data_IF_370983613400
#
_entry.id   IF_370983613400
#
_cell.length_a   1.000
_cell.length_b   1.000
_cell.length_c   1.000
_cell.angle_alpha   90.00
_cell.angle_beta   90.00
_cell.angle_gamma   90.00
#
_symmetry.space_group_name_H-M   'P 1'
#
loop_
_entity.id
_entity.type
_entity.pdbx_description
1 polymer ?
#
# COMPACT_ATOMS: atom_id res chain seq x y z
N UNK A 1 -4.48 18.01 1.56
CA UNK A 1 -5.23 17.55 3.14
C UNK A 1 -6.33 17.98 3.18
N UNK A 2 -7.69 17.90 3.12
CA UNK A 2 -8.76 18.23 3.24
C UNK A 2 -9.11 17.83 4.61
N UNK A 3 -8.94 18.73 5.88
CA UNK A 3 -9.17 17.97 7.38
C UNK A 3 -10.04 16.46 7.41
N UNK A 4 -9.48 15.79 8.20
CA UNK A 4 -10.64 14.40 8.15
C UNK A 4 -11.53 15.26 9.41
N UNK A 5 -12.63 15.25 8.71
CA UNK A 5 -14.11 15.90 9.82
C UNK A 5 -13.86 14.74 11.06
N UNK A 6 -13.77 15.72 11.98
CA UNK A 6 -13.79 14.50 13.57
C UNK A 6 -15.15 14.86 13.86
N UNK A 7 -15.78 13.65 14.06
CA UNK A 7 -16.89 13.30 14.44
C UNK A 7 -17.68 14.13 15.50
N UNK A 8 -19.17 14.37 15.48
CA UNK A 8 -20.08 14.69 16.23
C UNK A 8 -20.05 13.55 17.62
N UNK A 9 -20.28 14.33 18.68
CA UNK A 9 -20.85 13.66 19.63
C UNK A 9 -21.78 12.61 19.56
N UNK A 10 -23.21 13.21 18.94
CA UNK A 10 -24.15 11.83 18.70
C UNK A 10 -23.32 11.02 17.58
N UNK A 11 -22.49 11.28 16.41
CA UNK A 11 -22.23 10.65 15.66
C UNK A 11 -21.29 9.40 16.07
N UNK A 12 -20.93 10.04 17.10
CA UNK A 12 -19.69 8.64 17.86
C UNK A 12 -20.57 7.37 18.55
N UNK A 13 -21.96 8.57 19.58
CA UNK A 13 -22.65 7.61 20.25
C UNK A 13 -23.36 6.61 19.37
N UNK A 14 -24.14 7.00 18.12
CA UNK A 14 -24.60 6.21 16.91
C UNK A 14 -23.84 5.18 16.30
N UNK A 15 -21.99 5.37 16.36
CA UNK A 15 -21.31 4.77 15.08
C UNK A 15 -21.14 3.26 15.59
N UNK A 16 -21.65 2.86 14.37
CA UNK A 16 -22.28 0.83 14.33
C UNK A 16 -21.10 0.76 13.27
N UNK A 17 -20.65 -0.76 13.75
CA UNK A 17 -19.68 -1.28 12.73
C UNK A 17 -20.49 -2.79 12.05
N UNK A 18 -21.42 -3.06 12.63
CA UNK A 18 -22.45 -4.64 12.47
C UNK A 18 -22.31 -5.10 11.46
N UNK A 19 -22.34 -4.14 10.18
CA UNK A 19 -21.96 -4.74 8.98
C UNK A 19 -20.39 -5.02 8.18
N UNK A 20 -19.83 -4.95 8.88
CA UNK A 20 -17.83 -5.36 9.11
C UNK A 20 -18.67 -6.88 9.67
N UNK A 21 -18.95 -7.31 10.49
CA UNK A 21 -19.26 -9.06 11.20
C UNK A 21 -20.48 -9.64 10.23
N UNK A 22 -21.18 -8.71 10.02
CA UNK A 22 -22.16 -9.36 8.57
C UNK A 22 -21.59 -10.00 7.14
N UNK A 23 -20.40 -8.74 7.27
CA UNK A 23 -19.90 -9.37 5.50
C UNK A 23 -18.73 -10.31 6.26
N UNK A 24 -17.99 -10.25 7.26
CA UNK A 24 -17.46 -11.19 7.58
C UNK A 24 -17.91 -12.51 7.46
N UNK A 25 -19.34 -12.81 7.81
CA UNK A 25 -20.22 -14.20 7.73
C UNK A 25 -20.38 -14.22 6.49
N UNK A 26 -20.80 -13.39 5.63
CA UNK A 26 -20.97 -13.72 4.16
C UNK A 26 -19.71 -14.04 3.56
N UNK A 27 -18.41 -13.34 3.98
CA UNK A 27 -17.25 -14.37 3.00
C UNK A 27 -16.53 -15.06 3.28
N UNK A 28 -16.93 -15.95 4.60
CA UNK A 28 -16.86 -17.47 5.13
C UNK A 28 -17.51 -18.36 4.78
N UNK A 29 -18.53 -17.76 4.77
CA UNK A 29 -20.19 -18.41 3.67
C UNK A 29 -19.73 -18.91 2.22
N UNK A 30 -19.51 -17.71 1.87
CA UNK A 30 -18.66 -17.88 0.20
C UNK A 30 -17.76 -18.90 -0.53
N UNK A 31 -16.48 -18.46 0.86
CA UNK A 31 -15.33 -19.78 0.54
C UNK A 31 -15.44 -20.67 1.22
N UNK A 32 -16.21 -21.33 1.97
CA UNK A 32 -16.86 -22.78 2.05
C UNK A 32 -17.28 -23.17 1.12
N UNK A 33 -18.38 -22.27 0.50
CA UNK A 33 -19.08 -23.06 -0.93
C UNK A 33 -18.61 -22.97 -2.28
N UNK A 34 -17.34 -22.09 -2.71
CA UNK A 34 -16.50 -22.26 -3.65
C UNK A 34 -16.06 -23.55 -3.51
N UNK A 35 -15.23 -23.74 -2.13
CA UNK A 35 -14.76 -25.33 -2.80
C UNK A 35 -15.23 -26.00 -2.73
N UNK A 36 -16.30 -26.68 -1.97
CA UNK A 36 -17.73 -27.85 -2.07
C UNK A 36 -17.93 -27.37 -3.72
N UNK A 37 -18.32 -26.85 -4.40
CA UNK A 37 -18.34 -26.35 -5.71
C UNK A 37 -17.43 -26.68 -6.57
N UNK A 38 -16.41 -26.04 -6.39
CA UNK A 38 -15.15 -27.24 -7.19
C UNK A 38 -14.30 -28.46 -6.82
N UNK A 39 -14.56 -28.97 -5.88
CA UNK A 39 -14.12 -30.25 -5.43
C UNK A 39 -15.25 -31.15 -6.25
N UNK A 40 -16.36 -30.79 -6.27
CA UNK A 40 -17.44 -31.52 -7.19
C UNK A 40 -17.31 -31.84 -8.11
N UNK A 41 -16.55 -30.59 -9.06
CA UNK A 41 -16.20 -30.05 -9.87
C UNK A 41 -15.10 -31.24 -10.89
N UNK A 42 -14.04 -31.18 -9.84
CA UNK A 42 -12.81 -32.10 -10.30
C UNK A 42 -13.36 -33.19 -9.68
N UNK A 43 -14.21 -33.88 -9.45
CA UNK A 43 -14.59 -35.30 -9.00
C UNK A 43 -15.62 -35.60 -10.62
N UNK A 44 -16.60 -34.41 -11.07
CA UNK A 44 -17.03 -35.51 -12.71
C UNK A 44 -16.06 -34.77 -13.52
N UNK A 45 -14.95 -34.35 -13.61
CA UNK A 45 -13.86 -34.43 -14.36
C UNK A 45 -12.60 -36.10 -14.40
N UNK A 46 -12.97 -36.26 -13.12
CA UNK A 46 -11.89 -36.90 -12.78
C UNK A 46 -12.55 -38.75 -13.35
N UNK A 47 -14.34 -38.60 -13.36
CA UNK A 47 -14.84 -39.78 -12.77
C UNK A 47 -16.14 -39.63 -13.95
N UNK A 48 -15.82 -38.75 -15.53
CA UNK A 48 -17.21 -38.57 -16.41
C UNK A 48 -17.81 -39.54 -16.85
N UNK A 49 -19.22 -39.54 -16.67
CA UNK A 49 -20.15 -40.39 -16.66
C UNK A 49 -20.31 -41.65 -15.38
N UNK A 50 -19.43 -41.73 -15.33
CA UNK A 50 -18.90 -43.27 -14.44
C UNK A 50 -17.98 -43.82 -15.28
N UNK A 51 -17.75 -44.18 -16.02
CA UNK A 51 -16.63 -44.68 -17.09
C UNK A 51 -15.34 -44.04 -16.75
N UNK A 52 -14.18 -45.57 -16.98
CA UNK A 52 -12.70 -45.34 -17.14
C UNK A 52 -12.50 -44.31 -18.51
N UNK A 53 -12.16 -43.15 -17.91
CA UNK A 53 -11.66 -42.07 -18.98
C UNK A 53 -9.98 -42.26 -18.75
N UNK A 54 -9.18 -42.35 -20.12
CA UNK A 54 -8.43 -42.45 -20.22
C UNK A 54 -7.13 -42.13 -21.41
N UNK A 55 -5.61 -41.54 -21.88
CA UNK A 55 -5.57 -41.26 -22.18
C UNK A 55 -5.03 -39.63 -22.58
N UNK A 56 -4.28 -39.16 -23.14
CA UNK A 56 -3.51 -37.76 -23.01
C UNK A 56 -4.76 -36.56 -22.65
N UNK A 57 -5.96 -36.33 -23.17
CA UNK A 57 -7.13 -35.61 -23.43
C UNK A 57 -7.79 -35.85 -21.87
N UNK A 58 -7.55 -36.96 -20.75
CA UNK A 58 -7.83 -37.12 -19.59
C UNK A 58 -7.07 -36.55 -18.96
N UNK A 59 -5.50 -36.70 -19.06
CA UNK A 59 -4.69 -35.88 -18.26
C UNK A 59 -4.59 -34.51 -18.05
N UNK A 60 -4.84 -34.06 -19.62
CA UNK A 60 -4.82 -32.60 -19.92
C UNK A 60 -5.98 -31.94 -18.97
N UNK A 61 -7.22 -32.64 -19.31
CA UNK A 61 -8.59 -32.40 -18.24
C UNK A 61 -8.03 -32.37 -17.03
N UNK A 62 -7.80 -33.32 -16.25
CA UNK A 62 -7.18 -33.72 -15.10
C UNK A 62 -6.19 -32.39 -14.37
N UNK A 63 -5.26 -32.20 -14.94
CA UNK A 63 -3.95 -31.04 -14.76
C UNK A 63 -4.59 -29.69 -15.00
N UNK A 64 -5.53 -29.54 -16.06
CA UNK A 64 -6.40 -28.14 -16.03
C UNK A 64 -7.20 -27.99 -14.59
N UNK A 65 -8.19 -28.66 -14.13
CA UNK A 65 -9.22 -28.66 -13.59
C UNK A 65 -8.39 -29.12 -12.20
N UNK A 66 -6.41 -29.04 -12.02
CA UNK A 66 -5.60 -29.21 -11.07
C UNK A 66 -5.24 -27.77 -10.87
N UNK A 67 -5.07 -27.03 -11.61
CA UNK A 67 -4.70 -25.34 -11.95
C UNK A 67 -5.66 -24.76 -11.28
N UNK A 68 -6.87 -24.91 -11.90
CA UNK A 68 -8.59 -24.08 -11.45
C UNK A 68 -8.85 -24.35 -10.25
N UNK A 69 -8.50 -25.59 -9.67
CA UNK A 69 -8.75 -25.96 -8.35
C UNK A 69 -7.25 -24.89 -7.10
N UNK A 70 -6.94 -24.40 -8.08
CA UNK A 70 -5.29 -23.49 -7.04
C UNK A 70 -6.19 -22.02 -6.79
N UNK A 71 -6.50 -21.68 -8.29
CA UNK A 71 -7.14 -20.65 -7.78
C UNK A 71 -8.31 -20.72 -7.21
N UNK A 72 -9.50 -21.21 -7.04
CA UNK A 72 -10.49 -21.18 -6.27
C UNK A 72 -9.87 -20.93 -4.47
N UNK A 73 -8.78 -21.96 -4.62
CA UNK A 73 -8.43 -22.21 -3.28
C UNK A 73 -7.64 -20.32 -2.72
N UNK A 74 -7.34 -20.04 -3.81
CA UNK A 74 -6.57 -18.64 -3.49
C UNK A 74 -7.87 -17.62 -3.40
N UNK A 75 -9.05 -18.00 -3.91
CA UNK A 75 -10.15 -16.74 -3.59
C UNK A 75 -10.62 -17.01 -2.51
N UNK A 76 -10.79 -18.80 -1.97
CA UNK A 76 -11.80 -19.19 -0.72
C UNK A 76 -10.79 -18.45 0.25
N UNK A 77 -9.05 -18.48 0.44
CA UNK A 77 -8.56 -17.67 1.43
C UNK A 77 -8.16 -16.56 1.27
N UNK A 78 -8.42 -15.64 -0.07
CA UNK A 78 -8.68 -14.22 0.78
C UNK A 78 -10.40 -13.90 0.86
N UNK A 79 -11.24 -14.38 0.97
CA UNK A 79 -12.46 -14.45 1.50
C UNK A 79 -12.08 -14.31 2.79
N UNK A 80 -11.26 -15.25 3.27
CA UNK A 80 -11.20 -16.10 4.76
C UNK A 80 -10.63 -14.62 5.37
N UNK A 81 -9.37 -14.25 4.76
CA UNK A 81 -8.55 -13.02 5.25
C UNK A 81 -9.21 -11.94 4.86
N UNK A 82 -9.95 -11.37 4.35
CA UNK A 82 -11.42 -10.15 4.26
C UNK A 82 -12.09 -10.51 5.59
N UNK A 83 -12.70 -11.58 5.79
CA UNK A 83 -14.06 -11.79 6.76
C UNK A 83 -12.97 -11.59 8.66
N UNK A 84 -11.54 -12.06 7.98
CA UNK A 84 -10.44 -11.45 9.28
C UNK A 84 -10.57 -10.25 9.56
N UNK A 85 -10.11 -9.68 8.54
CA UNK A 85 -9.61 -8.02 8.31
C UNK A 85 -10.93 -7.22 8.80
N UNK A 86 -12.07 -7.63 8.43
CA UNK A 86 -13.36 -7.32 8.99
C UNK A 86 -13.62 -7.12 10.65
N UNK A 87 -13.80 -8.77 10.54
CA UNK A 87 -13.87 -9.03 11.83
C UNK A 87 -12.91 -8.13 12.99
N UNK A 88 -11.68 -8.14 13.06
CA UNK A 88 -10.82 -7.47 14.01
C UNK A 88 -11.07 -6.11 13.79
N UNK A 89 -11.21 -5.28 12.95
CA UNK A 89 -11.65 -3.91 12.25
C UNK A 89 -12.45 -3.51 13.39
N UNK A 90 -13.90 -4.52 13.05
CA UNK A 90 -15.29 -4.18 13.32
C UNK A 90 -14.75 -4.29 15.44
N UNK A 91 -14.00 -5.21 15.70
CA UNK A 91 -13.48 -5.15 17.50
C UNK A 91 -12.43 -3.84 17.68
N UNK A 92 -11.69 -3.19 16.53
CA UNK A 92 -10.57 -1.79 16.79
C UNK A 92 -11.34 -0.74 16.50
N UNK A 93 -12.68 -0.71 15.88
CA UNK A 93 -13.50 0.70 15.55
C UNK A 93 -14.33 0.53 17.28
N UNK A 94 -14.81 -0.81 17.40
CA UNK A 94 -15.37 -0.73 19.40
C UNK A 94 -14.88 -0.29 20.16
N UNK A 95 -13.41 -0.67 19.87
CA UNK A 95 -12.55 -0.23 21.30
C UNK A 95 -12.53 1.39 21.28
N UNK A 96 -11.68 1.82 20.19
CA UNK A 96 -11.46 3.17 19.75
C UNK A 96 -13.02 4.46 20.44
N UNK A 97 -14.28 3.71 19.78
CA UNK A 97 -15.51 4.13 20.16
C UNK A 97 -15.62 4.21 21.69
N UNK A 98 -15.54 2.93 22.49
CA UNK A 98 -15.36 2.94 23.94
C UNK A 98 -14.35 4.02 24.46
N UNK A 99 -13.19 3.59 23.79
CA UNK A 99 -12.21 4.72 24.53
C UNK A 99 -13.01 6.34 24.47
N UNK A 100 -13.18 6.75 23.64
CA UNK A 100 -13.86 8.28 23.70
C UNK A 100 -15.06 8.41 24.36
N UNK A 101 -15.47 7.20 24.37
CA UNK A 101 -16.80 7.78 25.45
C UNK A 101 -16.54 7.88 26.86
N UNK A 102 -15.53 6.31 26.71
CA UNK A 102 -14.88 6.86 28.42
C UNK A 102 -14.15 8.43 28.48
N UNK A 103 -13.37 8.86 27.58
CA UNK A 103 -12.70 10.20 27.52
C UNK A 103 -13.62 10.95 28.11
N UNK A 104 -15.16 11.38 27.44
CA UNK A 104 -15.87 12.18 27.52
C UNK A 104 -16.59 12.32 28.63
N UNK A 105 -17.11 10.84 29.48
CA UNK A 105 -17.52 10.19 30.80
C UNK A 105 -16.58 11.34 31.91
N UNK A 106 -14.95 10.68 31.75
CA UNK A 106 -14.43 11.37 32.87
C UNK A 106 -14.06 12.95 32.63
N UNK A 107 -14.36 13.33 31.40
CA UNK A 107 -14.49 14.93 31.60
C UNK A 107 -15.60 15.61 32.20
N UNK A 108 -16.48 14.83 32.04
CA UNK A 108 -18.14 15.20 32.30
C UNK A 108 -18.36 14.59 34.45
N UNK A 109 -17.58 13.56 34.68
CA UNK A 109 -17.11 13.62 36.12
C UNK A 109 -16.38 14.49 36.93
N UNK A 110 -15.44 15.12 36.00
CA UNK A 110 -14.66 16.38 36.63
C UNK A 110 -15.40 17.99 36.66
N UNK A 111 -16.66 17.57 36.48
CA UNK A 111 -17.65 18.85 35.95
C UNK A 111 -17.20 19.68 35.01
N UNK A 112 -16.65 19.15 34.03
CA UNK A 112 -17.13 19.79 32.66
C UNK A 112 -17.88 19.35 32.03
N UNK A 113 -18.23 20.07 30.73
CA UNK A 113 -19.61 19.56 29.71
C UNK A 113 -18.95 19.32 28.15
N UNK A 114 -19.01 18.47 27.82
CA UNK A 114 -18.78 18.29 26.25
C UNK A 114 -20.15 18.57 25.35
N UNK A 115 -19.78 19.41 24.64
CA UNK A 115 -20.62 19.98 23.18
C UNK A 115 -20.66 18.93 22.57
N UNK A 116 -21.61 18.98 21.27
CA UNK A 116 -22.29 18.51 20.09
C UNK A 116 -20.62 18.28 19.45
N UNK A 117 -19.82 19.69 19.73
CA UNK A 117 -18.46 19.64 18.24
C UNK A 117 -16.95 19.09 19.24
N UNK A 118 -17.52 18.45 20.04
CA UNK A 118 -16.26 17.75 21.25
C UNK A 118 -15.67 18.93 22.07
N UNK A 119 -16.39 20.16 22.10
CA UNK A 119 -15.60 21.17 22.90
C UNK A 119 -15.92 21.11 24.25
N UNK A 120 -15.08 20.77 25.07
CA UNK A 120 -14.97 21.26 26.51
C UNK A 120 -15.32 22.28 26.88
N UNK A 121 -16.30 22.08 28.16
CA UNK A 121 -16.70 24.13 28.85
C UNK A 121 -16.57 23.38 30.27
N UNK A 122 -16.15 24.81 31.23
CA UNK A 122 -16.53 24.43 32.30
C UNK A 122 -17.84 24.89 33.19
N UNK A 123 -18.23 23.81 33.52
CA UNK A 123 -19.98 23.64 34.39
C UNK A 123 -19.95 25.07 35.93
N UNK A 124 -18.47 24.99 36.04
CA UNK A 124 -18.08 25.41 37.17
C UNK A 124 -17.80 27.12 37.49
N UNK A 125 -18.57 27.49 38.37
CA UNK A 125 -18.75 28.94 38.52
C UNK A 125 -17.19 29.06 38.85
N UNK A 126 -16.70 30.81 38.07
CA UNK A 126 -15.28 31.02 37.77
C UNK A 126 -15.06 31.30 39.40
N UNK A 127 -14.06 30.75 39.94
CA UNK A 127 -13.24 31.15 41.16
C UNK A 127 -11.78 31.26 41.15
N UNK A 128 -11.26 31.85 41.21
CA UNK A 128 -9.38 32.61 41.19
C UNK A 128 -8.89 32.34 41.64
N UNK A 129 -8.73 31.60 43.14
CA UNK A 129 -8.23 30.65 43.52
C UNK A 129 -7.94 29.02 42.72
N UNK A 130 -8.84 28.36 41.89
CA UNK A 130 -9.08 27.25 41.36
C UNK A 130 -8.55 27.34 39.64
N UNK A 131 -8.89 28.88 39.19
CA UNK A 131 -9.25 29.10 37.76
C UNK A 131 -8.07 28.57 36.90
N UNK A 132 -6.58 28.45 37.40
CA UNK A 132 -5.79 28.17 36.64
C UNK A 132 -5.32 26.58 36.86
N UNK A 133 -5.82 25.88 37.78
CA UNK A 133 -6.22 24.22 37.66
C UNK A 133 -6.84 23.99 37.15
N UNK A 134 -8.20 24.53 36.93
CA UNK A 134 -9.20 23.94 35.84
C UNK A 134 -9.50 24.43 34.42
N UNK A 135 -8.47 25.87 34.28
CA UNK A 135 -7.93 25.77 32.59
C UNK A 135 -6.80 24.56 32.27
N UNK A 136 -6.05 24.27 33.21
CA UNK A 136 -5.32 23.22 32.57
C UNK A 136 -6.26 21.75 32.60
N UNK A 137 -7.05 21.72 33.80
CA UNK A 137 -7.75 19.76 32.81
C UNK A 137 -8.74 20.30 32.11
N UNK A 138 -9.54 21.40 31.87
CA UNK A 138 -9.72 21.64 30.17
C UNK A 138 -9.28 21.49 29.28
N UNK A 139 -8.06 22.08 29.13
CA UNK A 139 -7.05 21.45 28.06
C UNK A 139 -6.73 20.19 27.94
N UNK A 140 -6.82 19.83 29.07
CA UNK A 140 -6.23 18.01 28.95
C UNK A 140 -7.22 17.16 28.69
N UNK A 141 -8.40 17.24 29.03
CA UNK A 141 -9.52 16.86 28.42
C UNK A 141 -9.97 16.92 27.36
N UNK A 142 -9.92 18.32 26.86
CA UNK A 142 -9.97 18.92 25.04
C UNK A 142 -9.11 18.25 24.18
N UNK A 143 -7.77 18.12 24.54
CA UNK A 143 -6.85 17.68 23.85
C UNK A 143 -7.05 16.14 23.77
N UNK A 144 -6.98 15.03 25.28
CA UNK A 144 -7.54 14.10 24.58
C UNK A 144 -8.92 13.17 24.16
N UNK A 145 -9.89 14.07 24.46
CA UNK A 145 -10.95 14.16 23.75
C UNK A 145 -10.59 13.96 22.37
N UNK A 146 -10.23 15.18 21.97
CA UNK A 146 -9.90 15.13 20.00
C UNK A 146 -8.79 13.96 19.57
N UNK A 147 -7.53 13.71 20.10
CA UNK A 147 -6.93 13.04 20.20
C UNK A 147 -7.61 11.65 19.83
N UNK A 148 -8.76 11.09 20.88
CA UNK A 148 -9.18 9.79 20.66
C UNK A 148 -10.36 9.93 19.77
N UNK A 149 -11.38 10.79 19.61
CA UNK A 149 -11.69 11.34 18.38
C UNK A 149 -11.10 10.82 16.81
N UNK A 150 -9.49 11.70 16.15
CA UNK A 150 -8.70 11.25 15.14
C UNK A 150 -8.23 9.83 15.44
N UNK A 151 -8.34 9.05 16.56
CA UNK A 151 -7.89 7.70 16.23
C UNK A 151 -8.87 6.82 15.71
N UNK A 152 -10.28 6.86 16.28
CA UNK A 152 -11.41 6.12 15.93
C UNK A 152 -11.47 6.21 14.11
N UNK A 153 -11.42 7.77 13.71
CA UNK A 153 -11.65 7.77 12.64
C UNK A 153 -10.48 7.26 11.41
N UNK A 154 -9.14 7.54 12.48
CA UNK A 154 -7.80 6.66 11.99
C UNK A 154 -8.25 5.32 11.67
N UNK A 155 -8.73 4.62 12.74
CA UNK A 155 -8.90 2.99 12.44
C UNK A 155 -9.85 2.53 11.58
N UNK A 156 -10.84 3.58 11.49
CA UNK A 156 -11.76 2.80 10.59
C UNK A 156 -11.49 3.53 8.87
N UNK A 157 -10.72 3.98 8.52
CA UNK A 157 -9.44 4.50 7.89
C UNK A 157 -8.95 3.45 7.14
N UNK A 158 -7.67 3.08 8.29
CA UNK A 158 -7.47 1.96 7.71
C UNK A 158 -7.71 0.47 7.60
N UNK A 159 -9.33 0.38 8.43
CA UNK A 159 -9.76 -1.12 8.23
C UNK A 159 -10.69 -0.40 6.72
N UNK A 160 -10.95 0.18 6.01
CA UNK A 160 -11.54 0.73 5.06
C UNK A 160 -10.25 0.33 3.63
N UNK A 161 -8.99 0.61 4.50
CA UNK A 161 -7.71 0.45 3.46
C UNK A 161 -7.62 -1.02 2.71
N UNK A 162 -7.84 -1.79 3.87
CA UNK A 162 -7.15 -3.30 4.21
C UNK A 162 -8.18 -4.17 3.26
N UNK A 163 -10.14 -3.59 3.57
CA UNK A 163 -10.63 -4.46 2.91
C UNK A 163 -10.69 -4.08 1.46
N UNK A 164 -10.48 -3.03 0.79
CA UNK A 164 -10.04 -2.42 -0.57
C UNK A 164 -8.99 -3.40 -1.11
N UNK A 165 -7.68 -3.24 -0.08
CA UNK A 165 -6.73 -4.72 -0.48
C UNK A 165 -7.44 -5.81 -0.59
N UNK A 166 -7.91 -6.25 -0.08
CA UNK A 166 -8.42 -7.42 0.03
C UNK A 166 -9.08 -7.74 -1.53
N UNK A 167 -10.02 -6.71 -1.77
CA UNK A 167 -10.94 -6.92 -2.86
C UNK A 167 -10.22 -6.43 -4.62
N UNK A 168 -9.12 -5.62 -4.41
CA UNK A 168 -8.52 -5.44 -5.05
C UNK A 168 -7.56 -7.08 -5.46
N UNK A 169 -6.61 -7.62 -4.60
CA UNK A 169 -6.24 -9.20 -4.78
C UNK A 169 -7.51 -10.00 -5.27
N UNK A 170 -8.75 -9.92 -4.67
CA UNK A 170 -9.48 -11.06 -5.15
C UNK A 170 -9.93 -10.71 -7.10
N UNK A 171 -9.61 -9.32 -7.32
CA UNK A 171 -9.91 -8.74 -8.29
C UNK A 171 -8.57 -9.42 -9.50
N UNK A 172 -7.71 -9.67 -9.25
CA UNK A 172 -6.56 -10.02 -9.80
C UNK A 172 -6.71 -11.13 -9.99
N UNK A 173 -7.39 -12.46 -8.98
CA UNK A 173 -7.27 -14.10 -8.81
C UNK A 173 -8.45 -13.68 -10.01
N UNK A 174 -7.86 -14.59 -11.34
CA UNK A 174 -8.54 -14.90 -12.55
C UNK A 174 -7.79 -16.61 -12.71
N UNK A 175 -8.90 -17.24 -13.22
CA UNK A 175 -8.58 -18.45 -13.80
C UNK A 175 -7.13 -18.54 -15.76
N UNK A 176 -6.73 -19.75 -15.67
CA UNK A 176 -5.70 -19.53 -16.49
C UNK A 176 -6.78 -19.83 -17.99
N UNK A 177 -5.97 -18.13 -18.78
CA UNK A 177 -7.28 -17.85 -19.81
C UNK A 177 -8.19 -16.99 -19.83
N UNK A 178 -8.72 -16.69 -18.85
CA UNK A 178 -9.39 -15.64 -18.04
C UNK A 178 -9.01 -14.15 -18.55
N UNK A 179 -9.55 -13.43 -19.53
CA UNK A 179 -8.86 -12.90 -20.17
C UNK A 179 -8.22 -12.67 -21.71
N UNK A 180 -7.57 -13.68 -21.83
CA UNK A 180 -6.87 -13.74 -22.78
C UNK A 180 -7.54 -13.43 -24.11
N UNK A 181 -7.62 -12.14 -25.34
CA UNK A 181 -7.78 -12.44 -25.97
C UNK A 181 -6.36 -12.62 -27.02
N UNK A 182 -6.85 -14.01 -27.32
CA UNK A 182 -4.74 -14.66 -28.35
C UNK A 182 -4.05 -14.29 -27.53
N UNK A 183 -2.94 -15.03 -28.20
CA UNK A 183 -2.54 -16.56 -28.39
C UNK A 183 -1.50 -17.11 -28.28
N UNK A 184 -1.31 -17.92 -27.18
CA UNK A 184 0.39 -17.98 -26.66
C UNK A 184 0.88 -19.90 -26.31
N UNK A 185 -0.42 -20.39 -25.92
CA UNK A 185 -0.33 -21.64 -25.86
C UNK A 185 -1.91 -22.25 -26.57
N UNK A 186 -1.60 -23.43 -27.06
CA UNK A 186 -2.40 -24.44 -27.67
C UNK A 186 -3.70 -25.33 -27.19
N UNK A 187 -4.90 -24.81 -27.01
CA UNK A 187 -5.95 -25.55 -26.54
C UNK A 187 -5.58 -26.62 -27.64
N UNK A 188 -6.37 -27.98 -27.09
CA UNK A 188 -6.27 -28.84 -27.40
C UNK A 188 -7.70 -28.65 -27.96
N UNK A 189 -8.67 -28.00 -28.02
CA UNK A 189 -9.82 -27.68 -28.74
C UNK A 189 -9.94 -26.02 -28.93
N UNK A 190 -9.60 -25.66 -29.68
CA UNK A 190 -9.49 -24.57 -30.68
C UNK A 190 -10.95 -23.68 -31.39
N UNK A 191 -11.29 -22.46 -31.07
CA UNK A 191 -11.70 -21.56 -32.53
C UNK A 191 -10.98 -20.14 -32.31
N UNK A 192 -10.83 -19.72 -33.19
CA UNK A 192 -9.68 -18.19 -33.98
C UNK A 192 -10.33 -16.78 -33.51
N UNK A 193 -9.35 -16.11 -33.56
CA UNK A 193 -8.46 -15.44 -34.11
C UNK A 193 -7.37 -15.42 -32.88
N UNK A 194 -5.64 -14.61 -33.31
CA UNK A 194 -4.63 -13.96 -32.97
C UNK A 194 -4.41 -13.15 -31.74
N UNK A 195 -3.43 -13.85 -30.57
CA UNK A 195 -2.75 -12.08 -30.67
C UNK A 195 -1.13 -12.75 -29.95
N UNK A 196 -0.14 -11.75 -29.38
CA UNK A 196 0.92 -12.62 -29.21
C UNK A 196 1.39 -12.58 -27.14
N UNK A 197 2.19 -13.79 -27.18
CA UNK A 197 2.37 -13.96 -25.48
C UNK A 197 3.74 -13.09 -25.12
N UNK A 198 3.71 -12.84 -23.74
CA UNK A 198 5.08 -11.76 -22.96
C UNK A 198 5.88 -12.72 -22.13
N UNK A 199 7.02 -13.07 -21.89
CA UNK A 199 7.97 -13.98 -21.33
C UNK A 199 8.95 -12.54 -20.42
N UNK A 200 9.80 -13.28 -19.72
CA UNK A 200 10.89 -12.95 -18.74
C UNK A 200 11.40 -11.39 -19.07
N UNK A 201 11.03 -10.26 -17.85
CA UNK A 201 11.67 -9.14 -18.26
C UNK A 201 13.12 -8.74 -18.97
N UNK A 202 13.04 -7.94 -19.93
CA UNK A 202 14.27 -7.05 -20.73
C UNK A 202 15.47 -7.36 -19.89
N UNK A 203 16.81 -7.89 -20.09
CA UNK A 203 17.58 -7.57 -19.70
C UNK A 203 18.04 -5.78 -19.28
N UNK A 204 19.06 -5.48 -18.70
CA UNK A 204 19.64 -4.13 -18.69
C UNK A 204 20.64 -3.91 -19.72
N UNK A 205 20.52 -2.74 -20.39
CA UNK A 205 22.09 -2.24 -21.19
C UNK A 205 22.82 -1.44 -20.75
N UNK A 206 23.63 -1.52 -21.04
CA UNK A 206 25.20 -1.51 -20.62
C UNK A 206 24.82 0.45 -20.03
N UNK A 207 25.09 0.81 -18.89
CA UNK A 207 24.76 2.05 -18.12
C UNK A 207 26.11 2.48 -17.53
N UNK A 208 25.78 4.10 -17.51
CA UNK A 208 27.31 4.70 -16.84
C UNK A 208 27.86 3.54 -15.93
N UNK A 209 29.35 3.91 -15.30
CA UNK A 209 30.00 3.46 -14.10
C UNK A 209 29.06 3.61 -12.84
N UNK A 210 28.47 3.00 -11.94
CA UNK A 210 27.96 3.20 -10.68
C UNK A 210 28.65 3.10 -9.43
N UNK A 211 28.85 3.97 -8.67
CA UNK A 211 29.27 4.12 -7.69
C UNK A 211 28.63 2.77 -6.73
N UNK A 212 29.94 2.14 -5.46
CA UNK A 212 29.31 0.92 -5.06
C UNK A 212 28.27 1.15 -4.22
N UNK A 213 27.88 2.10 -3.68
CA UNK A 213 26.51 3.11 -3.37
C UNK A 213 25.31 2.71 -4.16
N UNK A 214 25.07 2.87 -5.27
CA UNK A 214 24.51 3.08 -6.18
C UNK A 214 24.67 1.44 -7.04
N UNK A 215 25.33 0.81 -7.19
CA UNK A 215 25.31 -0.45 -7.20
C UNK A 215 24.81 -0.99 -6.29
N UNK A 216 24.95 -1.33 -4.85
CA UNK A 216 24.33 -1.92 -3.83
C UNK A 216 22.78 -1.57 -4.05
N UNK A 217 22.31 -0.73 -4.38
CA UNK A 217 20.69 0.12 -4.23
C UNK A 217 20.42 -0.83 -5.37
N UNK A 218 20.62 -0.84 -6.74
CA UNK A 218 20.15 -1.53 -7.98
C UNK A 218 20.32 -2.99 -7.55
N UNK A 219 21.32 -3.80 -6.96
CA UNK A 219 21.16 -5.17 -6.74
C UNK A 219 20.42 -5.29 -5.81
N UNK A 220 20.20 -4.14 -4.98
CA UNK A 220 19.10 -4.97 -3.98
C UNK A 220 17.14 -4.71 -4.62
N UNK A 221 17.32 -3.41 -5.23
CA UNK A 221 16.17 -3.17 -6.32
C UNK A 221 15.94 -4.74 -7.38
N UNK A 222 16.97 -5.07 -7.70
CA UNK A 222 16.68 -6.33 -9.08
C UNK A 222 16.63 -7.37 -8.05
N UNK A 223 17.18 -7.76 -6.49
CA UNK A 223 16.75 -8.71 -6.18
C UNK A 223 14.85 -9.25 -5.58
N UNK A 224 14.90 -8.02 -4.68
CA UNK A 224 14.01 -7.91 -4.10
C UNK A 224 12.33 -7.42 -5.25
N UNK A 225 12.33 -6.80 -6.30
CA UNK A 225 11.01 -6.30 -6.90
C UNK A 225 9.92 -7.17 -6.85
N UNK A 226 10.59 -8.34 -7.29
CA UNK A 226 9.43 -9.57 -7.39
C UNK A 226 8.79 -9.74 -5.75
N UNK A 227 9.44 -9.17 -4.90
CA UNK A 227 8.78 -10.49 -3.71
C UNK A 227 9.20 -9.36 -2.46
N UNK A 228 9.44 -9.74 -1.23
CA UNK A 228 9.65 -8.75 -0.20
C UNK A 228 10.98 -9.45 0.86
N UNK A 229 11.92 -8.35 1.18
CA UNK A 229 12.61 -8.77 1.98
C UNK A 229 12.17 -9.05 3.39
N UNK A 230 12.57 -10.75 4.08
CA UNK A 230 12.08 -10.89 5.47
C UNK A 230 12.39 -10.50 6.28
N UNK A 231 13.49 -9.23 6.42
CA UNK A 231 13.70 -8.59 7.33
C UNK A 231 12.91 -7.57 7.93
N UNK A 232 11.68 -6.89 6.75
CA UNK A 232 11.11 -5.70 6.45
C UNK A 232 9.56 -6.24 6.81
N UNK A 233 8.88 -5.59 7.77
CA UNK A 233 7.14 -5.59 7.39
C UNK A 233 7.22 -5.21 6.09
N UNK A 234 6.00 -6.13 5.96
CA UNK A 234 5.52 -6.18 3.83
C UNK A 234 4.80 -5.53 4.50
N UNK A 235 3.82 -3.71 4.09
CA UNK A 235 3.04 -3.19 4.27
C UNK A 235 2.26 -3.15 3.21
N UNK A 236 0.74 -4.05 3.70
CA UNK A 236 -0.32 -3.76 2.92
C UNK A 236 -0.09 -4.58 1.83
N UNK A 237 1.05 -5.59 0.74
CA UNK A 237 1.36 -5.83 -0.60
C UNK A 237 0.89 -5.13 -1.59
N UNK A 238 1.59 -5.66 -2.67
CA UNK A 238 1.87 -5.08 -4.13
C UNK A 238 1.84 -3.65 -4.28
N UNK A 239 0.97 -3.00 -4.02
CA UNK A 239 1.37 -1.39 -4.10
C UNK A 239 0.99 -0.54 -3.24
N UNK A 240 1.11 -0.93 -1.43
CA UNK A 240 0.85 0.05 -0.62
C UNK A 240 2.05 0.04 0.10
N UNK A 241 3.43 -1.00 -0.50
CA UNK A 241 4.68 -0.98 0.07
C UNK A 241 5.66 -0.35 -1.16
N UNK A 242 5.09 0.45 -1.46
CA UNK A 242 6.33 1.12 -2.41
C UNK A 242 7.40 2.04 -1.92
N UNK A 243 6.57 2.69 -0.78
CA UNK A 243 7.87 3.76 0.05
C UNK A 243 9.20 2.89 0.83
N UNK A 244 8.31 1.69 1.46
CA UNK A 244 9.07 0.80 2.25
C UNK A 244 9.85 -0.07 1.13
N UNK A 245 10.00 -0.21 0.49
CA UNK A 245 10.75 -0.73 -0.64
C UNK A 245 11.67 0.01 -1.30
N UNK A 246 11.35 1.73 -1.59
CA UNK A 246 12.32 2.69 -1.98
C UNK A 246 12.92 2.93 -1.08
N UNK A 247 13.01 3.07 0.55
CA UNK A 247 13.64 3.11 1.53
C UNK A 247 13.96 1.99 1.88
N UNK A 248 14.21 1.01 1.85
CA UNK A 248 14.86 -0.46 1.67
C UNK A 248 15.87 -0.07 0.30
N UNK A 249 15.64 0.10 -0.37
CA UNK A 249 16.89 0.30 -1.49
C UNK A 249 18.14 1.54 -1.38
N UNK A 250 17.44 2.77 -0.92
CA UNK A 250 18.05 3.50 0.18
C UNK A 250 18.86 3.41 0.83
N UNK A 251 18.23 2.38 1.79
CA UNK A 251 19.16 1.95 3.01
C UNK A 251 20.21 0.98 2.43
N UNK A 252 20.22 0.33 1.69
CA UNK A 252 21.12 -1.08 0.71
C UNK A 252 22.27 0.09 0.00
N UNK A 253 21.36 1.08 -0.24
CA UNK A 253 22.71 2.16 -1.41
C UNK A 253 23.97 3.02 0.48
N UNK A 254 23.34 2.18 1.84
CA UNK A 254 24.14 3.21 2.74
C UNK A 254 23.69 4.19 3.05
N UNK A 255 22.21 4.56 2.96
CA UNK A 255 21.83 6.36 3.81
C UNK A 255 21.30 5.35 5.28
N UNK A 256 21.38 6.16 6.43
CA UNK A 256 21.84 5.71 7.91
C UNK A 256 19.82 6.67 8.07
N UNK A 257 19.81 5.78 9.00
CA UNK A 257 18.27 6.13 9.60
C UNK A 257 18.66 7.38 10.35
N UNK A 258 17.69 8.28 10.97
CA UNK A 258 17.90 9.79 11.55
C UNK A 258 16.68 10.20 11.69
N UNK A 259 16.56 10.56 13.12
CA UNK A 259 15.44 10.86 13.98
C UNK A 259 14.84 9.68 14.66
N UNK A 260 16.10 9.01 16.03
CA UNK A 260 15.57 8.43 16.71
C UNK A 260 15.70 8.18 17.92
N UNK A 261 16.39 9.38 18.87
CA UNK A 261 16.51 9.83 19.89
C UNK A 261 15.26 10.14 20.41
N UNK A 262 15.32 10.99 21.96
CA UNK A 262 14.41 11.12 23.14
C UNK A 262 13.48 11.75 22.95
N UNK A 263 13.28 12.91 21.55
CA UNK A 263 12.08 13.76 21.47
C UNK A 263 11.15 13.54 20.15
N UNK A 264 11.15 12.52 19.91
CA UNK A 264 10.55 11.55 18.34
C UNK A 264 9.68 11.16 19.38
N UNK A 265 8.56 11.74 19.85
CA UNK A 265 7.24 11.10 20.23
C UNK A 265 6.42 11.37 19.86
N UNK A 266 6.25 12.36 18.58
CA UNK A 266 5.54 11.83 17.39
C UNK A 266 6.47 11.01 16.28
N UNK A 267 5.49 10.25 15.26
CA UNK A 267 5.49 9.16 14.37
C UNK A 267 6.05 9.63 13.04
N UNK A 268 7.02 10.53 13.17
CA UNK A 268 8.02 11.22 12.23
C UNK A 268 7.69 13.02 12.20
N UNK A 269 8.91 13.38 13.15
CA UNK A 269 8.51 14.85 12.15
C UNK A 269 9.07 15.18 10.69
N UNK A 270 8.80 15.82 9.78
CA UNK A 270 9.40 15.47 8.13
C UNK A 270 11.01 15.82 7.92
N UNK A 271 11.79 16.13 8.88
CA UNK A 271 13.28 15.61 9.03
C UNK A 271 13.59 14.33 9.67
N UNK A 272 12.47 13.28 10.00
CA UNK A 272 13.07 12.02 10.46
C UNK A 272 12.77 10.89 9.12
N UNK A 273 14.01 9.31 9.73
CA UNK A 273 14.11 8.45 8.16
C UNK A 273 14.41 7.48 9.54
N UNK A 274 13.61 6.32 9.37
CA UNK A 274 14.42 5.04 10.46
C UNK A 274 13.23 3.83 10.51
N UNK A 275 13.66 3.01 10.61
CA UNK A 275 12.90 1.53 10.63
C UNK A 275 14.20 0.82 11.67
N UNK A 276 13.09 0.74 12.58
CA UNK A 276 13.74 -0.17 14.00
C UNK A 276 12.42 -1.29 14.36
N UNK A 277 13.08 -2.30 14.56
CA UNK A 277 12.21 -3.55 15.15
C UNK A 277 12.79 -3.55 16.58
N UNK A 278 11.67 -3.50 17.19
CA UNK A 278 11.33 -3.16 18.61
C UNK A 278 12.59 -2.81 19.65
N UNK A 279 12.18 -0.98 19.09
CA UNK A 279 13.13 -0.39 20.32
C UNK A 279 12.12 -0.52 21.51
N UNK A 280 13.35 -0.89 23.00
CA UNK A 280 12.14 -1.08 24.05
C UNK A 280 11.80 -0.07 24.89
N UNK A 281 11.83 1.18 24.49
CA UNK A 281 11.64 2.51 25.34
C UNK A 281 9.99 3.43 24.83
N UNK A 282 9.63 3.11 23.67
CA UNK A 282 8.48 3.13 23.23
C UNK A 282 8.06 1.81 22.50
N UNK A 283 6.73 1.31 22.86
CA UNK A 283 5.91 0.30 22.16
C UNK A 283 5.05 1.02 20.96
N UNK A 284 4.94 0.26 19.89
CA UNK A 284 4.53 0.72 18.54
C UNK A 284 4.66 2.28 18.11
N UNK A 285 6.23 2.75 18.39
CA UNK A 285 6.83 3.44 16.98
C UNK A 285 8.08 2.21 16.35
N UNK A 286 7.03 1.69 15.20
CA UNK A 286 8.56 1.05 14.33
C UNK A 286 8.97 1.35 13.48
N UNK A 287 8.77 2.58 12.82
CA UNK A 287 9.11 3.46 11.60
C UNK A 287 8.53 4.45 11.20
N UNK A 288 9.60 5.32 10.82
CA UNK A 288 8.87 6.79 10.26
C UNK A 288 7.56 6.94 9.61
N UNK A 289 7.02 7.83 9.16
CA UNK A 289 5.63 8.01 8.34
C UNK A 289 6.59 8.31 7.13
N UNK A 290 7.29 8.87 6.74
CA UNK A 290 8.64 9.35 5.80
C UNK A 290 9.46 8.17 5.33
N UNK A 291 9.36 6.87 6.10
CA UNK A 291 9.88 5.41 5.53
C UNK A 291 8.79 5.11 4.76
N UNK A 292 7.29 4.60 5.23
CA UNK A 292 6.56 4.16 4.80
C UNK A 292 5.22 5.28 3.74
N UNK A 293 5.23 6.34 3.72
CA UNK A 293 4.23 7.33 3.08
C UNK A 293 5.25 8.08 1.84
N UNK A 294 4.71 7.65 0.43
CA UNK A 294 5.13 8.53 -0.86
C UNK A 294 5.71 10.02 -0.28
N UNK A 295 4.43 10.55 -0.53
CA UNK A 295 4.95 12.51 -0.26
C UNK A 295 5.63 12.54 1.05
N UNK A 296 5.66 12.09 2.32
CA UNK A 296 6.33 11.94 3.29
C UNK A 296 7.98 12.13 3.07
N UNK A 297 8.31 10.68 2.44
CA UNK A 297 9.29 10.70 1.74
C UNK A 297 9.88 11.12 0.77
N UNK A 298 9.49 11.72 -0.20
CA UNK A 298 9.42 12.70 -0.85
C UNK A 298 9.82 14.25 -0.33
N UNK A 299 9.09 15.00 0.15
CA UNK A 299 9.25 15.88 1.46
C UNK A 299 10.68 15.80 2.24
N UNK A 300 10.85 14.43 3.23
CA UNK A 300 12.29 14.22 3.73
C UNK A 300 13.63 14.45 2.55
N UNK A 301 13.33 14.00 1.46
CA UNK A 301 14.53 13.52 0.48
C UNK A 301 14.70 14.37 0.02
N UNK A 302 13.97 15.52 -0.27
CA UNK A 302 13.73 16.55 -1.58
C UNK A 302 14.19 17.82 -0.64
N UNK A 303 13.57 18.52 0.93
CA UNK A 303 13.09 19.69 1.55
C UNK A 303 14.19 19.51 2.96
N UNK A 304 14.22 18.08 3.45
CA UNK A 304 14.19 18.09 5.14
C UNK A 304 15.51 18.33 5.22
N UNK A 305 16.01 16.75 4.39
CA UNK A 305 17.46 15.68 4.70
C UNK A 305 18.78 16.41 3.81
N UNK A 306 19.03 16.81 3.07
CA UNK A 306 19.51 17.14 1.71
C UNK A 306 20.02 16.20 1.12
N UNK A 307 19.29 14.92 0.94
CA UNK A 307 19.87 13.47 0.93
C UNK A 307 19.61 13.68 -1.06
N UNK A 308 18.54 14.50 -1.43
CA UNK A 308 17.97 14.22 -2.99
C UNK A 308 17.75 15.81 -3.39
N UNK A 309 17.48 16.02 -4.81
CA UNK A 309 17.21 16.69 -5.33
C UNK A 309 16.31 16.72 -6.47
N UNK A 310 15.23 17.26 -6.85
CA UNK A 310 14.21 17.06 -8.16
C UNK A 310 15.04 17.95 -9.50
N UNK A 311 15.45 16.97 -10.19
CA UNK A 311 16.32 17.49 -11.79
C UNK A 311 15.43 17.56 -12.83
N UNK A 312 14.09 16.95 -12.72
CA UNK A 312 12.88 16.90 -13.52
C UNK A 312 11.73 16.66 -13.63
N UNK A 313 10.90 17.66 -14.02
CA UNK A 313 9.46 17.48 -13.88
C UNK A 313 8.47 17.46 -15.13
N UNK A 314 7.80 16.20 -15.42
CA UNK A 314 7.31 15.57 -16.54
C UNK A 314 5.87 15.56 -16.30
N UNK A 315 4.72 16.54 -16.67
CA UNK A 315 3.52 16.81 -17.15
C UNK A 315 2.95 15.56 -17.45
N UNK A 316 2.02 14.79 -17.00
CA UNK A 316 1.57 13.73 -17.83
C UNK A 316 -0.08 13.08 -18.42
N UNK A 317 -0.71 14.21 -19.21
CA UNK A 317 -1.38 14.72 -19.86
C UNK A 317 -2.65 13.17 -20.41
N UNK A 318 -1.47 12.39 -20.27
CA UNK A 318 -1.75 11.19 -20.92
C UNK A 318 -0.37 10.32 -21.49
N UNK A 319 -0.36 9.07 -21.31
CA UNK A 319 0.85 7.95 -21.57
C UNK A 319 1.42 8.45 -23.02
N UNK A 320 0.45 8.74 -23.56
CA UNK A 320 0.96 8.93 -24.95
C UNK A 320 1.38 9.68 -25.17
N UNK A 321 2.89 9.69 -25.88
CA UNK A 321 3.43 11.22 -26.15
C UNK A 321 4.72 10.95 -24.67
N UNK A 322 4.30 10.62 -24.28
CA UNK A 322 5.84 10.46 -22.94
C UNK A 322 7.15 9.92 -23.99
N UNK A 323 7.95 10.64 -23.48
CA UNK A 323 9.36 10.30 -24.04
C UNK A 323 10.07 8.92 -23.28
N UNK A 324 10.19 7.52 -23.95
CA UNK A 324 10.48 6.67 -23.52
C UNK A 324 12.13 6.81 -22.84
N UNK A 325 12.94 7.45 -22.57
CA UNK A 325 14.04 8.08 -22.21
C UNK A 325 14.33 9.60 -21.24
N UNK A 326 13.28 9.81 -21.12
CA UNK A 326 12.83 11.21 -20.08
C UNK A 326 13.60 11.28 -18.55
N UNK A 327 13.76 10.26 -18.52
CA UNK A 327 14.52 9.98 -16.96
C UNK A 327 16.09 10.36 -17.04
N UNK A 328 16.43 9.35 -17.85
CA UNK A 328 18.14 9.45 -18.47
C UNK A 328 18.32 10.66 -18.90
N UNK A 329 17.65 11.16 -19.88
CA UNK A 329 17.72 12.57 -20.38
C UNK A 329 17.69 13.68 -19.39
N UNK A 330 16.68 13.78 -18.17
CA UNK A 330 16.84 14.54 -17.31
C UNK A 330 18.21 13.99 -16.59
N UNK A 331 18.31 13.10 -16.32
CA UNK A 331 20.03 12.67 -15.91
C UNK A 331 19.82 11.71 -14.40
N UNK A 332 19.15 11.07 -14.18
CA UNK A 332 18.79 10.20 -13.81
C UNK A 332 19.64 9.18 -13.76
N UNK A 333 20.34 8.43 -12.28
CA UNK A 333 21.14 7.71 -12.75
C UNK A 333 20.64 6.40 -11.71
N UNK A 334 21.19 5.04 -12.11
CA UNK A 334 20.49 4.23 -11.48
C UNK A 334 20.83 3.82 -9.98
N UNK A 335 19.34 3.58 -9.23
CA UNK A 335 19.40 4.43 -7.75
C UNK A 335 18.42 4.98 -7.50
N UNK A 336 18.52 6.23 -8.26
CA UNK A 336 17.79 7.25 -7.94
C UNK A 336 16.06 6.76 -8.06
N UNK A 337 15.48 8.07 -7.78
CA UNK A 337 13.92 7.60 -7.61
C UNK A 337 13.28 8.49 -8.37
N UNK A 338 12.04 7.99 -8.91
CA UNK A 338 10.50 8.63 -9.82
C UNK A 338 9.64 8.79 -8.68
N UNK A 339 9.02 9.88 -8.96
CA UNK A 339 7.43 9.72 -7.89
C UNK A 339 6.64 10.24 -8.41
N UNK A 340 5.14 9.68 -8.24
CA UNK A 340 3.96 9.85 -8.91
C UNK A 340 3.61 10.77 -8.42
N UNK A 341 2.61 11.96 -9.27
CA UNK A 341 1.80 12.61 -8.77
C UNK A 341 0.39 12.70 -9.72
N UNK A 342 -0.90 12.51 -8.88
CA UNK A 342 -1.68 12.24 -9.10
C UNK A 342 -2.16 13.74 -9.26
N UNK A 343 -3.22 13.32 -10.42
CA UNK A 343 -4.29 15.09 -10.97
C UNK A 343 -4.67 15.64 -9.74
N UNK A 344 -4.81 15.46 -8.23
CA UNK A 344 -5.19 15.68 -7.07
C UNK A 344 -4.00 16.24 -6.40
N UNK A 345 -2.97 16.53 -6.79
CA UNK A 345 -1.77 16.92 -6.41
C UNK A 345 -0.94 16.23 -5.33
N UNK A 346 -1.29 15.31 -5.23
CA UNK A 346 -1.02 14.20 -4.16
C UNK A 346 0.32 13.13 -4.83
N UNK A 347 1.51 12.80 -4.10
CA UNK A 347 2.05 11.95 -4.50
C UNK A 347 2.07 10.95 -3.75
N UNK A 348 1.07 9.76 -4.33
CA UNK A 348 1.09 8.59 -3.79
C UNK A 348 1.82 7.50 -4.40
N UNK A 349 2.65 7.32 -5.31
CA UNK A 349 3.61 6.04 -5.88
C UNK A 349 4.99 6.55 -5.87
N UNK A 350 6.23 5.95 -5.46
CA UNK A 350 7.49 5.85 -5.69
C UNK A 350 8.07 4.78 -6.37
N UNK A 351 8.66 5.06 -7.43
CA UNK A 351 9.59 3.89 -8.31
C UNK A 351 11.00 3.81 -7.56
N UNK A 352 12.50 2.83 -8.14
CA UNK A 352 13.54 3.06 -8.40
C UNK A 352 13.71 3.12 -9.81
N UNK A 353 14.74 3.71 -10.23
CA UNK A 353 15.15 3.93 -11.68
C UNK A 353 16.14 2.62 -11.16
N UNK A 354 16.21 1.92 -12.33
CA UNK A 354 17.09 1.19 -12.44
C UNK A 354 18.17 0.74 -13.78
N UNK A 355 17.91 1.40 -14.36
CA UNK A 355 18.50 1.40 -15.78
C UNK A 355 17.85 1.72 -16.87
N UNK A 356 18.20 0.94 -17.97
CA UNK A 356 17.43 1.14 -19.41
C UNK A 356 17.38 -0.45 -19.60
N UNK A 357 16.20 -0.68 -20.70
CA UNK A 357 16.26 -2.01 -21.07
C UNK A 357 15.25 -1.72 -22.85
N UNK A 358 15.41 -2.82 -23.15
CA UNK A 358 14.86 -3.08 -24.96
C UNK A 358 12.72 -3.43 -24.73
N UNK A 359 12.57 -2.24 -24.32
CA UNK A 359 11.12 -2.80 -23.92
C UNK A 359 10.12 -2.50 -25.63
N UNK A 360 9.78 -3.87 -25.72
CA UNK A 360 8.89 -3.55 -26.91
C UNK A 360 9.85 -3.19 -28.14
N UNK A 361 11.40 -3.50 -28.46
CA UNK A 361 12.21 -3.26 -28.98
C UNK A 361 12.34 -2.27 -28.93
N UNK A 362 11.76 -0.74 -28.19
CA UNK A 362 12.60 0.50 -27.98
C UNK A 362 13.76 0.42 -26.57
N UNK A 363 14.74 1.43 -26.97
CA UNK A 363 15.25 1.59 -25.69
C UNK A 363 14.40 2.59 -24.78
N UNK A 364 13.97 2.32 -23.17
CA UNK A 364 13.59 2.56 -22.63
C UNK A 364 13.53 2.91 -21.44
N UNK A 365 13.53 3.54 -20.54
CA UNK A 365 13.99 3.81 -19.08
C UNK A 365 13.19 2.86 -18.50
N UNK A 366 13.90 2.14 -17.96
CA UNK A 366 12.95 0.95 -16.70
C UNK A 366 13.01 1.28 -15.29
N UNK A 367 12.13 1.39 -14.30
CA UNK A 367 12.05 1.27 -12.55
C UNK A 367 11.70 -0.13 -12.29
N UNK A 368 12.09 -0.51 -11.45
CA UNK A 368 11.80 -1.32 -10.12
C UNK A 368 10.74 -0.28 -9.00
N UNK A 369 9.69 -1.37 -8.42
CA UNK A 369 8.57 -0.92 -7.87
C UNK A 369 7.91 -2.31 -7.10
N UNK A 370 7.35 -1.52 -6.13
CA UNK A 370 6.22 -2.33 -5.30
C UNK A 370 4.98 -1.78 -5.81
N UNK A 371 4.32 -2.14 -6.88
CA UNK A 371 2.98 -1.45 -7.05
C UNK A 371 2.04 -3.01 -7.47
N UNK A 372 1.22 -2.47 -8.19
CA UNK A 372 -0.40 -3.01 -8.25
C UNK A 372 0.00 -4.51 -9.58
N UNK A 373 1.11 -4.19 -10.25
CA UNK A 373 1.00 -4.44 -12.37
C UNK A 373 3.03 -5.25 -12.08
N UNK A 374 3.53 -4.23 -12.51
CA UNK A 374 4.60 -4.82 -13.39
C UNK A 374 6.14 -4.42 -12.13
N UNK A 375 6.51 -5.24 -11.44
CA UNK A 375 7.17 -4.85 -10.50
C UNK A 375 8.81 -4.77 -10.72
N UNK A 376 9.26 -5.27 -11.90
CA UNK A 376 10.80 -4.86 -12.23
C UNK A 376 11.00 -5.09 -13.97
N UNK A 377 12.00 -4.48 -14.02
CA UNK A 377 11.96 -3.35 -15.39
C UNK A 377 10.95 -2.67 -16.00
N UNK A 378 9.66 -2.55 -15.28
CA UNK A 378 8.75 -1.97 -16.07
C UNK A 378 9.13 -0.78 -16.87
N UNK A 379 8.73 -0.26 -17.69
CA UNK A 379 9.04 1.12 -18.24
C UNK A 379 8.22 2.29 -17.21
N UNK A 380 9.54 3.36 -16.92
CA UNK A 380 8.87 4.71 -16.37
C UNK A 380 7.52 5.23 -16.31
N UNK A 381 6.92 4.96 -17.30
CA UNK A 381 5.35 5.85 -17.70
C UNK A 381 4.34 5.39 -16.83
N UNK A 382 3.66 6.20 -16.47
CA UNK A 382 2.19 5.42 -16.13
C UNK A 382 1.36 5.53 -16.78
N UNK A 383 0.52 4.10 -16.56
CA UNK A 383 -0.26 3.48 -17.27
C UNK A 383 -1.70 3.69 -16.18
N UNK A 384 -2.27 4.65 -15.33
CA UNK A 384 -3.35 4.27 -14.69
C UNK A 384 -4.16 5.93 -14.91
N UNK A 385 -4.61 5.95 -14.97
CA UNK A 385 -5.89 7.05 -14.96
C UNK A 385 -5.69 7.97 -13.87
N UNK A 386 -5.17 7.66 -12.67
CA UNK A 386 -4.30 8.88 -11.48
C UNK A 386 -3.68 9.65 -11.85
N UNK A 387 -2.81 9.11 -12.64
CA UNK A 387 -1.27 9.64 -13.27
C UNK A 387 -1.23 9.72 -14.76
N UNK A 388 -2.25 10.00 -15.46
CA UNK A 388 -2.59 10.00 -16.68
C UNK A 388 -3.73 10.98 -16.99
N UNK A 389 -4.06 12.00 -16.68
CA UNK A 389 -4.73 13.17 -16.49
C UNK A 389 -4.17 14.60 -16.18
N UNK A 390 -4.27 15.54 -16.26
CA UNK A 390 -3.83 16.87 -16.21
C UNK A 390 -5.01 17.05 -15.06
N UNK A 391 -4.12 17.73 -13.43
CA UNK A 391 -2.47 18.19 -14.08
C UNK A 391 -1.60 17.04 -13.49
N UNK A 392 -1.74 15.79 -13.34
CA UNK A 392 -0.78 14.93 -12.91
C UNK A 392 0.71 15.20 -13.87
N UNK A 393 1.68 15.04 -12.97
CA UNK A 393 3.20 14.59 -13.30
C UNK A 393 3.73 13.91 -12.50
N UNK A 394 4.83 13.53 -12.80
CA UNK A 394 6.28 12.75 -12.73
C UNK A 394 7.22 13.52 -12.42
N UNK A 395 7.74 13.34 -11.28
CA UNK A 395 8.79 14.30 -10.69
C UNK A 395 10.39 13.66 -10.15
N UNK A 396 11.18 13.41 -11.12
CA UNK A 396 12.53 12.92 -11.36
C UNK A 396 13.63 13.64 -9.92
N UNK A 397 13.85 12.66 -9.15
CA UNK A 397 14.83 13.12 -7.78
C UNK A 397 15.61 11.95 -7.88
N UNK A 398 16.95 13.15 -8.01
CA UNK A 398 18.49 12.32 -7.84
C UNK A 398 18.71 12.39 -6.66
N UNK A 399 18.99 11.17 -6.28
CA UNK A 399 19.59 10.68 -4.73
C UNK A 399 21.12 11.25 -4.54
N UNK A 400 21.59 11.38 -3.23
CA UNK A 400 22.80 12.03 -3.12
C UNK A 400 23.61 10.88 -2.57
N UNK A 401 24.36 9.63 -2.35
CA UNK A 401 24.11 8.18 -1.87
C UNK A 401 25.66 8.73 -0.82
N UNK A 402 25.81 8.30 -0.24
CA UNK A 402 26.79 8.36 0.67
C UNK A 402 28.85 8.15 0.34
N UNK A 403 29.07 9.47 0.23
CA UNK A 403 30.29 9.21 -0.83
C UNK A 403 30.84 9.08 -2.21
N UNK A 404 29.20 9.72 -2.98
CA UNK A 404 29.61 10.71 -3.97
C UNK A 404 29.75 12.08 -4.00
#
# INVERSE_FOLDING_TARGET
MIPVAIPSRSEIEAWDSSELDAAATRWRVTANALESAFDRHRQNILAAGGSTWEGDAKDTASARVAADSAVVRLQSDLHGEAADVATSGANDIQRARSSILEAIADAEGDDFRVREDLSVVDNRPYLIDTAAARTLALAEHAEFIRWRAEQLVATEVLVGEQLRGKAAELQGVRFDGEGATGTGSDPTIRLVDNEEEHGSPAPLLPGPELSASRRAAVEYAEKWADGFNPEYEALGGGGVDCTNFASQVMRAGGFGDVGNEIDDWRRGDSDDWYYQNDGGVFPGNRFSTTWTLAKENHNFVTQHSGRGEVIGVVPTPSRAGLDPLAPSRAGLLPGDLIYYKDADGQINHVSVYVGQAMVNGVPTDVINQHAADVNRHNDWMPDSQEYTRPPAQVEFVRLRYPGE
#
